data_IF_116042471121
#
_entry.id   IF_116042471121
#
_cell.length_a   1.000
_cell.length_b   1.000
_cell.length_c   1.000
_cell.angle_alpha   90.00
_cell.angle_beta   90.00
_cell.angle_gamma   90.00
#
_symmetry.space_group_name_H-M   'P 1'
#
loop_
_entity.id
_entity.type
_entity.pdbx_description
1 polymer ?
#
# COMPACT_ATOMS: atom_id res chain seq x y z
N UNK A 1 -4.22 -9.89 -13.01
CA UNK A 1 -5.46 -9.39 -14.05
C UNK A 1 -4.31 -9.38 -15.68
N UNK A 2 -3.64 -8.95 -15.96
CA UNK A 2 -2.42 -9.46 -17.54
C UNK A 2 -1.91 -11.04 -17.09
N UNK A 3 -1.63 -11.68 -15.91
CA UNK A 3 -0.69 -12.66 -15.74
C UNK A 3 -2.03 -13.55 -16.25
N UNK A 4 -3.61 -13.18 -15.50
CA UNK A 4 -4.13 -14.52 -15.69
C UNK A 4 -4.98 -14.08 -16.64
N UNK A 5 -5.41 -13.18 -17.34
CA UNK A 5 -5.67 -12.92 -18.84
C UNK A 5 -4.99 -12.90 -20.36
N UNK A 6 -4.19 -12.90 -19.86
CA UNK A 6 -3.26 -12.66 -21.01
C UNK A 6 -3.36 -11.04 -21.62
N UNK A 7 -2.00 -10.35 -22.08
CA UNK A 7 -1.43 -8.69 -22.32
C UNK A 7 -2.68 -8.49 -23.15
N UNK A 8 -3.25 -9.19 -23.97
CA UNK A 8 -4.19 -8.55 -25.22
C UNK A 8 -5.60 -7.70 -24.56
N UNK A 9 -5.96 -8.20 -23.48
CA UNK A 9 -6.90 -8.31 -22.72
C UNK A 9 -6.86 -6.95 -21.99
N UNK A 10 -5.77 -7.01 -21.22
CA UNK A 10 -5.05 -6.00 -20.61
C UNK A 10 -4.95 -4.73 -21.62
N UNK A 11 -4.86 -5.04 -22.58
CA UNK A 11 -4.21 -3.51 -23.55
C UNK A 11 -5.62 -2.92 -24.05
N UNK A 12 -6.60 -4.02 -24.41
CA UNK A 12 -8.35 -3.78 -24.68
C UNK A 12 -8.98 -3.17 -23.15
N UNK A 13 -8.17 -3.53 -22.58
CA UNK A 13 -9.02 -2.77 -21.08
C UNK A 13 -8.56 -1.57 -20.88
N UNK A 14 -7.25 -0.65 -21.09
CA UNK A 14 -6.83 0.37 -20.77
C UNK A 14 -7.61 1.33 -21.68
N UNK A 15 -7.25 0.34 -23.08
CA UNK A 15 -8.16 1.25 -24.44
C UNK A 15 -9.50 1.79 -23.74
N UNK A 16 -10.36 0.95 -23.01
CA UNK A 16 -11.79 1.01 -22.81
C UNK A 16 -11.54 2.17 -21.54
N UNK A 17 -10.86 1.51 -20.37
CA UNK A 17 -10.51 2.68 -20.04
C UNK A 17 -10.47 4.21 -19.82
N UNK A 18 -9.51 4.49 -20.90
CA UNK A 18 -8.99 5.89 -22.01
C UNK A 18 -10.34 6.50 -22.10
N UNK A 19 -11.22 5.60 -23.15
CA UNK A 19 -12.55 6.11 -23.42
C UNK A 19 -13.35 6.56 -22.60
N UNK A 20 -13.34 5.59 -21.80
CA UNK A 20 -14.33 6.19 -20.41
C UNK A 20 -14.08 7.05 -19.34
N UNK A 21 -12.85 7.35 -19.24
CA UNK A 21 -12.59 8.57 -18.79
C UNK A 21 -12.35 9.94 -19.59
N UNK A 22 -12.04 9.73 -20.81
CA UNK A 22 -12.40 11.12 -21.36
C UNK A 22 -13.89 11.46 -21.33
N UNK A 23 -15.08 10.26 -21.78
CA UNK A 23 -16.40 10.81 -21.40
C UNK A 23 -16.57 11.30 -20.41
N UNK A 24 -15.67 11.39 -18.96
CA UNK A 24 -16.14 11.62 -17.82
C UNK A 24 -15.70 13.34 -17.64
N UNK A 25 -14.63 13.66 -18.77
CA UNK A 25 -14.38 14.72 -18.69
C UNK A 25 -14.77 15.70 -19.98
N UNK A 26 -14.48 17.56 -19.34
CA UNK A 26 -14.91 18.26 -20.74
C UNK A 26 -13.74 18.27 -21.54
N UNK A 27 -14.34 18.99 -22.56
CA UNK A 27 -13.17 18.90 -23.63
C UNK A 27 -12.14 20.02 -23.60
N UNK A 28 -12.17 20.88 -22.36
CA UNK A 28 -11.55 21.48 -22.27
C UNK A 28 -10.38 20.83 -21.27
N UNK A 29 -10.74 19.70 -20.84
CA UNK A 29 -9.74 19.38 -19.55
C UNK A 29 -8.69 18.30 -20.60
N UNK A 30 -7.83 17.77 -20.07
CA UNK A 30 -6.42 16.80 -20.22
C UNK A 30 -7.03 16.13 -19.63
N UNK A 31 -6.31 14.25 -20.69
CA UNK A 31 -6.61 13.59 -20.33
C UNK A 31 -4.72 12.53 -20.55
N UNK A 32 -3.49 12.40 -20.14
CA UNK A 32 -2.80 11.14 -20.52
C UNK A 32 -2.90 10.05 -19.87
N UNK A 33 -2.08 9.25 -20.13
CA UNK A 33 -1.34 7.73 -20.00
C UNK A 33 -0.18 7.99 -19.69
N UNK A 34 0.40 8.01 -18.12
CA UNK A 34 1.83 7.95 -17.67
C UNK A 34 2.89 7.19 -18.23
N UNK A 35 2.45 5.67 -17.80
CA UNK A 35 2.48 4.46 -18.08
C UNK A 35 1.98 3.24 -17.60
N UNK A 36 2.10 1.96 -17.86
CA UNK A 36 1.17 0.85 -16.89
C UNK A 36 -0.34 1.51 -17.12
N UNK A 37 -0.49 0.99 -15.99
CA UNK A 37 -2.54 1.86 -15.75
C UNK A 37 -2.39 2.95 -15.16
N UNK A 38 -1.77 4.21 -15.65
CA UNK A 38 -1.48 5.57 -14.82
C UNK A 38 -1.76 6.55 -15.24
N UNK A 39 -3.19 7.10 -15.40
CA UNK A 39 -3.64 8.31 -16.49
C UNK A 39 -3.66 9.23 -14.96
N UNK A 40 -3.18 10.24 -15.88
CA UNK A 40 -3.30 11.80 -15.21
C UNK A 40 -4.48 12.70 -15.74
N UNK A 41 -5.22 12.80 -15.17
CA UNK A 41 -6.40 13.88 -15.50
C UNK A 41 -5.87 15.60 -15.41
N UNK A 42 -5.87 16.75 -16.26
CA UNK A 42 -5.40 17.91 -15.80
C UNK A 42 -7.18 18.87 -15.94
N UNK A 43 -7.66 18.98 -14.79
CA UNK A 43 -8.74 19.94 -15.00
C UNK A 43 -8.65 21.46 -14.70
N UNK A 44 -9.04 21.83 -16.37
CA UNK A 44 -8.68 23.52 -16.17
C UNK A 44 -9.93 24.43 -15.82
N UNK A 45 -9.63 25.78 -15.36
CA UNK A 45 -10.60 26.13 -14.83
C UNK A 45 -11.58 25.89 -13.45
N UNK A 46 -10.51 25.34 -12.83
CA UNK A 46 -11.69 25.16 -11.83
C UNK A 46 -11.67 26.28 -10.27
N UNK A 47 -12.68 26.19 -10.18
CA UNK A 47 -12.76 27.45 -9.05
C UNK A 47 -12.77 26.71 -7.37
N UNK A 48 -13.08 25.97 -7.14
CA UNK A 48 -12.99 25.68 -6.01
C UNK A 48 -12.47 23.63 -6.11
N UNK A 49 -12.20 23.38 -4.74
CA UNK A 49 -11.92 22.08 -4.62
C UNK A 49 -12.66 20.88 -5.10
N UNK A 50 -14.19 21.16 -4.82
CA UNK A 50 -15.46 20.99 -4.69
C UNK A 50 -15.78 19.98 -6.34
N UNK A 51 -15.27 20.96 -6.90
CA UNK A 51 -15.16 20.80 -8.46
C UNK A 51 -14.50 19.28 -8.92
N UNK A 52 -13.33 19.73 -8.60
CA UNK A 52 -12.44 18.45 -8.66
C UNK A 52 -12.83 16.76 -8.09
N UNK A 53 -13.50 17.30 -6.33
CA UNK A 53 -13.91 15.92 -6.01
C UNK A 53 -15.10 15.43 -6.98
N UNK A 54 -15.99 16.26 -7.62
CA UNK A 54 -17.22 15.80 -8.40
C UNK A 54 -16.20 15.40 -9.44
N UNK A 55 -15.71 15.63 -10.13
CA UNK A 55 -14.76 14.62 -11.13
C UNK A 55 -14.03 13.69 -10.69
N UNK A 56 -13.96 13.30 -9.45
CA UNK A 56 -13.17 12.60 -9.29
C UNK A 56 -14.54 10.79 -9.03
N UNK A 57 -15.40 11.74 -8.56
CA UNK A 57 -17.05 10.54 -8.31
C UNK A 57 -17.48 10.60 -9.41
N UNK A 58 -17.11 10.59 -10.45
CA UNK A 58 -17.75 10.65 -11.61
C UNK A 58 -17.08 9.26 -12.23
N UNK A 59 -15.60 9.94 -12.27
CA UNK A 59 -14.45 8.50 -12.78
C UNK A 59 -14.70 7.59 -12.20
N UNK A 60 -14.74 7.68 -10.86
CA UNK A 60 -14.87 6.21 -9.76
C UNK A 60 -15.98 5.73 -10.04
N UNK A 61 -17.07 6.23 -9.87
CA UNK A 61 -18.32 5.78 -10.65
C UNK A 61 -18.58 5.31 -11.86
N UNK A 62 -17.90 5.82 -12.91
CA UNK A 62 -17.61 4.81 -14.20
C UNK A 62 -16.83 3.61 -14.42
N UNK A 63 -15.67 4.15 -13.70
CA UNK A 63 -14.81 3.35 -13.75
C UNK A 63 -15.12 1.72 -13.47
N UNK A 64 -16.15 1.86 -12.00
CA UNK A 64 -16.99 0.59 -11.22
C UNK A 64 -17.41 0.12 -11.91
N UNK A 65 -18.48 0.13 -12.89
CA UNK A 65 -19.17 -0.13 -13.76
C UNK A 65 -18.34 -1.21 -14.58
N UNK A 66 -18.52 -2.48 -15.09
CA UNK A 66 -17.64 -3.58 -15.28
C UNK A 66 -17.40 -3.40 -16.62
N UNK A 67 -16.61 -3.97 -17.42
CA UNK A 67 -15.75 -3.66 -18.38
C UNK A 67 -16.18 -5.26 -19.57
N UNK A 68 -16.96 -4.68 -19.97
CA UNK A 68 -17.18 -6.08 -20.99
C UNK A 68 -16.15 -6.30 -22.61
N UNK A 69 -15.08 -7.29 -22.32
CA UNK A 69 -14.10 -7.58 -23.25
C UNK A 69 -13.97 -8.88 -23.69
N UNK A 70 -14.98 -8.93 -24.79
CA UNK A 70 -15.08 -10.38 -25.36
C UNK A 70 -16.02 -10.94 -24.62
N UNK A 71 -15.55 -12.21 -23.89
CA UNK A 71 -16.87 -13.07 -23.33
C UNK A 71 -16.37 -12.63 -21.62
N UNK A 72 -15.37 -12.30 -21.21
CA UNK A 72 -15.00 -11.60 -19.73
C UNK A 72 -15.65 -10.27 -19.28
N UNK A 73 -16.74 -10.22 -18.24
CA UNK A 73 -16.66 -9.48 -17.35
C UNK A 73 -16.19 -9.08 -16.14
N UNK A 74 -15.11 -7.66 -16.88
CA UNK A 74 -13.92 -7.13 -15.90
C UNK A 74 -14.24 -5.81 -14.63
N UNK A 75 -14.15 -6.64 -13.38
CA UNK A 75 -14.75 -5.30 -12.94
C UNK A 75 -13.15 -4.83 -12.05
N UNK A 76 -13.13 -3.25 -12.37
CA UNK A 76 -11.95 -3.03 -12.06
C UNK A 76 -12.25 -1.31 -10.91
N UNK A 77 -11.23 -1.20 -10.05
CA UNK A 77 -11.25 -0.20 -9.17
C UNK A 77 -10.24 0.81 -9.55
N UNK A 78 -10.44 1.94 -8.91
CA UNK A 78 -9.55 3.53 -8.75
C UNK A 78 -9.33 4.03 -7.97
N UNK A 79 -7.71 4.34 -7.67
CA UNK A 79 -7.27 5.15 -6.48
C UNK A 79 -7.07 6.85 -7.09
N UNK A 80 -7.64 7.97 -6.41
CA UNK A 80 -7.43 9.22 -7.42
C UNK A 80 -6.84 9.93 -6.61
N UNK A 81 -5.75 10.22 -6.41
CA UNK A 81 -5.02 11.49 -5.78
C UNK A 81 -5.06 12.84 -6.66
N UNK A 82 -5.16 13.77 -5.75
CA UNK A 82 -5.77 14.75 -6.06
C UNK A 82 -4.79 16.16 -5.74
N UNK A 83 -4.73 17.03 -6.49
CA UNK A 83 -3.76 18.59 -6.45
C UNK A 83 -4.32 19.57 -7.08
N UNK A 84 -3.99 20.47 -6.07
CA UNK A 84 -4.61 21.84 -6.97
C UNK A 84 -3.69 22.41 -6.89
N UNK A 85 -3.01 23.51 -7.82
CA UNK A 85 -1.98 24.35 -8.46
C UNK A 85 -2.89 25.87 -7.76
N UNK A 86 -2.11 27.30 -7.20
CA UNK A 86 -1.00 26.84 -6.43
C UNK A 86 -0.32 25.97 -4.91
N UNK A 87 -2.07 25.95 -4.46
CA UNK A 87 -2.17 26.17 -3.39
C UNK A 87 -0.78 24.59 -2.98
N UNK A 88 -1.24 23.49 -3.37
CA UNK A 88 -0.49 22.26 -3.18
C UNK A 88 0.80 22.41 -3.58
N UNK A 89 1.38 22.95 -4.48
CA UNK A 89 2.53 23.09 -4.88
C UNK A 89 2.74 24.28 -6.37
N UNK A 90 3.85 24.64 -6.68
CA UNK A 90 4.02 25.73 -7.26
C UNK A 90 5.40 25.52 -8.56
N UNK A 91 5.18 23.73 -8.23
CA UNK A 91 6.39 23.42 -9.72
C UNK A 91 5.72 22.32 -10.07
N UNK A 92 5.80 21.55 -11.61
CA UNK A 92 5.05 20.37 -11.57
C UNK A 92 5.51 19.21 -10.90
N UNK A 93 7.26 19.23 -10.81
CA UNK A 93 7.20 17.58 -10.00
C UNK A 93 6.95 17.63 -8.77
N UNK A 94 7.05 18.98 -7.40
CA UNK A 94 5.80 19.07 -6.53
C UNK A 94 4.46 18.41 -7.11
N UNK A 95 3.99 18.68 -7.91
CA UNK A 95 2.13 18.79 -8.00
C UNK A 95 2.27 17.18 -8.33
N UNK A 96 2.67 16.50 -8.93
CA UNK A 96 2.87 15.14 -9.56
C UNK A 96 3.10 14.23 -8.06
N UNK A 97 4.47 14.84 -7.44
CA UNK A 97 4.52 14.18 -6.16
C UNK A 97 3.89 13.84 -5.23
N UNK A 98 2.70 15.02 -4.68
CA UNK A 98 2.13 15.45 -4.08
C UNK A 98 0.35 14.44 -4.78
N UNK A 99 0.27 14.58 -6.14
CA UNK A 99 -0.89 13.49 -6.59
C UNK A 99 -0.44 12.17 -6.03
N UNK A 100 0.65 11.76 -6.61
CA UNK A 100 1.17 10.37 -5.81
C UNK A 100 1.18 9.87 -4.82
N UNK A 101 1.09 11.00 -3.57
CA UNK A 101 0.98 10.85 -1.79
C UNK A 101 -0.31 10.57 -2.14
N UNK A 102 -1.31 11.81 -2.28
CA UNK A 102 -2.67 11.27 -2.46
C UNK A 102 -3.46 10.19 -2.95
N UNK A 103 -2.63 9.32 -3.61
CA UNK A 103 -3.07 8.35 -4.67
C UNK A 103 -2.83 7.21 -3.73
N UNK A 104 -1.65 7.10 -3.01
CA UNK A 104 -1.06 6.23 -2.12
C UNK A 104 -2.14 5.78 -0.89
N UNK A 105 -2.85 7.32 -0.48
CA UNK A 105 -3.14 6.96 0.86
C UNK A 105 -4.23 6.37 0.61
N UNK A 106 -5.25 7.03 -1.17
CA UNK A 106 -6.47 5.89 -1.14
C UNK A 106 -6.14 4.04 -1.23
N UNK A 107 -5.24 4.11 -1.52
CA UNK A 107 -4.93 2.42 -1.63
C UNK A 107 -4.57 1.80 -0.37
N UNK A 108 -4.25 2.56 0.56
CA UNK A 108 -4.09 2.07 1.42
C UNK A 108 -5.46 1.66 2.20
N UNK A 109 -6.27 2.96 2.35
CA UNK A 109 -7.81 2.92 2.44
C UNK A 109 -8.56 2.32 1.92
N UNK A 110 -8.23 1.35 1.17
CA UNK A 110 -9.54 0.19 0.51
C UNK A 110 -9.65 0.43 -0.60
N UNK A 111 -9.06 1.09 -1.24
CA UNK A 111 -8.76 1.78 -2.89
C UNK A 111 -10.09 2.37 -3.41
N UNK A 112 -10.75 2.51 -4.63
CA UNK A 112 -12.17 3.15 -5.10
C UNK A 112 -12.44 4.06 -4.43
N UNK A 113 -11.58 5.02 -4.14
CA UNK A 113 -12.12 6.57 -3.57
C UNK A 113 -11.35 7.28 -4.09
N UNK A 114 -10.79 8.87 -3.69
CA UNK A 114 -10.00 9.65 -3.88
C UNK A 114 -9.60 10.34 -2.48
N UNK A 115 -8.65 11.10 -2.67
CA UNK A 115 -7.97 11.46 -1.67
C UNK A 115 -7.47 13.31 -2.05
N UNK A 116 -7.60 14.53 -1.06
CA UNK A 116 -6.64 15.46 -1.60
C UNK A 116 -5.42 15.05 -0.98
N UNK A 117 -4.60 16.29 -1.56
CA UNK A 117 -3.11 16.52 -0.75
C UNK A 117 -3.74 16.76 0.50
N UNK A 118 -2.69 16.84 1.09
CA UNK A 118 -2.03 17.57 2.46
C UNK A 118 -1.22 17.46 2.77
N UNK A 119 -0.38 18.25 3.59
CA UNK A 119 0.59 18.99 3.93
C UNK A 119 0.93 17.41 5.11
N UNK A 120 0.30 17.08 5.76
CA UNK A 120 -0.45 15.99 6.93
C UNK A 120 0.03 14.75 6.49
N UNK A 121 -0.56 14.26 5.61
CA UNK A 121 -0.69 13.58 4.48
C UNK A 121 0.88 13.02 3.90
N UNK A 122 1.74 14.28 3.68
CA UNK A 122 3.37 13.95 2.74
C UNK A 122 3.66 13.41 4.32
N UNK A 123 3.91 13.93 5.74
CA UNK A 123 4.82 13.01 6.48
C UNK A 123 4.56 11.57 6.41
N UNK A 124 2.93 11.47 6.64
CA UNK A 124 2.73 10.23 7.28
C UNK A 124 3.36 9.26 5.64
N UNK A 125 2.65 9.60 4.67
CA UNK A 125 3.44 8.87 3.66
C UNK A 125 4.73 8.15 3.72
N UNK A 126 5.59 9.74 3.39
CA UNK A 126 7.14 9.54 3.79
C UNK A 126 7.47 8.65 4.72
N UNK A 127 7.19 8.98 5.63
CA UNK A 127 7.57 7.81 6.50
C UNK A 127 6.83 6.58 6.75
N UNK A 128 6.10 6.02 5.68
CA UNK A 128 5.88 4.72 5.85
C UNK A 128 6.26 4.26 4.85
N UNK A 129 6.85 5.17 3.55
CA UNK A 129 7.61 4.35 2.64
C UNK A 129 9.32 4.60 2.75
N UNK A 130 9.72 5.92 3.79
CA UNK A 130 11.29 4.75 4.59
C UNK A 130 11.20 4.01 5.65
N UNK A 131 10.39 3.84 6.18
CA UNK A 131 10.03 2.32 6.98
C UNK A 131 9.89 1.22 5.98
N UNK A 132 9.28 1.07 5.10
CA UNK A 132 9.28 0.21 4.04
C UNK A 132 10.46 -0.48 3.79
N UNK A 133 11.36 1.00 3.21
CA UNK A 133 12.84 0.51 2.81
C UNK A 133 13.78 0.10 3.75
N UNK A 134 13.28 0.78 4.63
CA UNK A 134 14.26 0.23 6.21
C UNK A 134 13.83 -1.28 6.66
N UNK A 135 12.91 -1.46 6.58
CA UNK A 135 12.16 -3.22 7.06
C UNK A 135 12.55 -3.94 5.91
N UNK A 136 12.90 -3.51 4.49
CA UNK A 136 13.93 -4.62 3.36
C UNK A 136 14.83 -4.86 3.86
N UNK A 137 15.94 -3.83 4.29
CA UNK A 137 17.17 -3.66 4.66
C UNK A 137 17.28 -4.73 5.90
N UNK A 138 15.92 -4.36 6.97
CA UNK A 138 16.66 -5.31 8.17
C UNK A 138 15.91 -6.60 7.86
N UNK A 139 15.65 -7.27 6.81
CA UNK A 139 15.67 -8.73 6.23
C UNK A 139 17.05 -9.19 6.59
N UNK A 140 18.23 -8.40 6.30
CA UNK A 140 19.54 -8.46 5.73
C UNK A 140 20.32 -8.15 7.26
N UNK A 141 20.03 -7.38 7.55
CA UNK A 141 20.55 -6.78 8.80
C UNK A 141 20.12 -7.35 9.96
N UNK A 142 20.91 -7.84 10.90
CA UNK A 142 20.67 -8.33 12.30
C UNK A 142 19.53 -6.90 13.28
N UNK A 143 18.65 -6.62 12.46
CA UNK A 143 17.75 -6.25 13.11
C UNK A 143 15.91 -6.21 13.18
N UNK A 144 16.37 -7.34 12.49
CA UNK A 144 15.06 -8.54 13.35
C UNK A 144 15.03 -9.08 14.19
N UNK A 145 14.15 -9.74 15.09
CA UNK A 145 14.46 -10.31 15.85
C UNK A 145 12.91 -11.06 16.66
N UNK A 146 13.18 -12.53 17.16
CA UNK A 146 11.83 -13.29 17.59
C UNK A 146 12.14 -12.87 19.70
N UNK A 147 11.06 -12.77 19.91
CA UNK A 147 10.67 -12.81 21.18
C UNK A 147 10.06 -14.09 21.61
N UNK A 148 9.78 -14.86 22.70
CA UNK A 148 9.15 -16.06 22.74
C UNK A 148 8.43 -15.72 24.22
N UNK A 149 7.37 -16.67 23.75
CA UNK A 149 6.79 -16.50 25.07
C UNK A 149 5.34 -17.60 25.38
N UNK A 150 5.81 -18.19 26.66
CA UNK A 150 5.91 -19.46 26.73
C UNK A 150 4.19 -19.58 26.90
N UNK A 151 3.63 -20.86 26.41
CA UNK A 151 1.97 -21.15 26.64
C UNK A 151 2.08 -22.05 27.47
N UNK A 152 1.09 -22.14 28.44
CA UNK A 152 0.94 -22.96 29.91
C UNK A 152 -0.58 -23.74 29.49
N UNK A 153 0.12 -25.16 29.67
CA UNK A 153 -1.56 -25.88 29.78
C UNK A 153 -2.16 -25.77 31.10
N UNK A 154 -3.37 -25.49 31.17
CA UNK A 154 -3.97 -25.26 32.36
C UNK A 154 -4.14 -26.81 33.45
N UNK A 155 -4.11 -27.65 32.40
CA UNK A 155 -4.24 -29.42 32.70
C UNK A 155 -2.93 -29.17 34.08
N UNK A 156 -1.74 -29.35 33.62
CA UNK A 156 -0.95 -29.91 34.24
C UNK A 156 0.58 -28.68 34.72
N UNK A 157 0.00 -27.35 34.58
CA UNK A 157 0.98 -25.84 34.82
C UNK A 157 2.25 -26.22 34.08
N UNK A 158 2.37 -27.34 33.14
CA UNK A 158 3.50 -27.22 32.31
C UNK A 158 3.88 -26.47 31.02
N UNK A 159 5.12 -25.91 30.36
CA UNK A 159 5.45 -25.09 29.59
C UNK A 159 4.36 -26.21 28.30
N UNK A 160 3.75 -25.93 27.27
CA UNK A 160 3.26 -26.50 26.20
C UNK A 160 3.60 -26.17 24.68
N UNK A 161 3.99 -25.14 24.89
CA UNK A 161 4.24 -24.70 23.78
C UNK A 161 5.36 -23.13 23.88
N UNK A 162 5.58 -22.72 22.70
CA UNK A 162 5.91 -20.78 22.48
C UNK A 162 5.61 -20.45 21.32
N UNK A 163 5.23 -19.14 21.51
CA UNK A 163 4.93 -18.42 20.94
C UNK A 163 5.72 -17.07 20.03
N UNK A 164 6.44 -17.42 19.03
CA UNK A 164 7.49 -16.42 18.29
C UNK A 164 6.88 -15.53 18.11
N UNK A 165 7.20 -13.92 18.85
CA UNK A 165 7.13 -12.97 18.58
C UNK A 165 7.50 -11.84 17.65
N UNK A 166 7.70 -11.48 16.56
CA UNK A 166 8.46 -10.39 15.69
C UNK A 166 8.80 -9.26 16.41
N UNK A 167 9.97 -8.51 16.64
CA UNK A 167 10.57 -7.47 17.12
C UNK A 167 11.19 -6.99 15.65
N UNK A 168 11.21 -5.51 16.01
CA UNK A 168 12.07 -4.95 15.05
C UNK A 168 12.69 -3.67 15.67
N UNK A 169 14.15 -3.62 15.74
CA UNK A 169 15.03 -2.57 16.23
C UNK A 169 15.48 -1.71 15.46
N UNK A 170 14.85 -0.99 14.61
CA UNK A 170 15.31 0.26 13.73
C UNK A 170 16.43 1.04 14.46
N UNK A 171 17.44 1.55 14.00
CA UNK A 171 18.95 1.86 14.10
C UNK A 171 18.48 3.02 15.30
N UNK A 172 17.32 4.12 14.00
CA UNK A 172 17.07 5.66 14.76
C UNK A 172 15.64 5.62 15.36
N UNK A 173 14.86 5.46 14.79
CA UNK A 173 13.74 5.04 15.74
C UNK A 173 13.13 4.26 16.82
N UNK A 174 14.71 3.13 16.70
CA UNK A 174 13.76 2.31 18.32
C UNK A 174 13.31 1.25 18.02
N UNK A 175 12.37 0.87 18.66
CA UNK A 175 11.34 -0.64 18.41
C UNK A 175 10.03 -0.13 17.81
N UNK A 176 9.75 -0.77 16.66
CA UNK A 176 8.41 -0.55 16.04
C UNK A 176 7.35 -1.66 16.40
N UNK A 177 6.56 -1.12 16.59
CA UNK A 177 5.39 -2.15 16.98
C UNK A 177 5.21 -2.85 15.90
N UNK A 178 4.88 -4.74 16.63
CA UNK A 178 4.15 -5.42 15.32
C UNK A 178 3.38 -4.92 14.76
N UNK A 179 2.27 -4.47 15.06
CA UNK A 179 1.27 -4.23 13.95
C UNK A 179 1.55 -3.23 12.96
N UNK A 180 2.44 -2.55 13.25
CA UNK A 180 3.00 -1.21 11.73
C UNK A 180 4.06 -2.24 11.27
N UNK A 181 4.82 -3.20 11.62
CA UNK A 181 5.63 -4.33 10.99
C UNK A 181 4.88 -5.27 9.78
N UNK A 182 3.57 -5.66 10.47
CA UNK A 182 2.92 -6.35 9.58
C UNK A 182 1.94 -5.54 8.69
N UNK A 183 1.64 -4.46 8.81
CA UNK A 183 0.51 -3.30 7.90
C UNK A 183 1.54 -3.23 7.00
N UNK A 184 2.62 -2.36 7.44
CA UNK A 184 3.33 -2.59 6.12
C UNK A 184 4.12 -3.29 4.87
N UNK A 185 4.36 -4.58 5.73
CA UNK A 185 4.87 -6.12 5.44
C UNK A 185 3.22 -6.37 4.56
N UNK A 186 2.60 -5.89 4.37
CA UNK A 186 1.55 -6.71 3.65
C UNK A 186 0.82 -5.83 2.82
N UNK A 187 1.10 -4.60 2.54
CA UNK A 187 0.71 -3.72 1.68
C UNK A 187 1.96 -3.52 0.51
N UNK A 188 3.23 -4.07 1.29
CA UNK A 188 4.53 -4.05 0.43
C UNK A 188 4.78 -5.59 -0.10
N UNK A 189 5.40 -6.20 -0.89
CA UNK A 189 5.34 -7.20 -1.17
C UNK A 189 6.33 -8.24 -0.40
N UNK A 190 6.69 -8.25 1.01
CA UNK A 190 7.56 -7.96 1.88
C UNK A 190 7.04 -9.12 2.80
N UNK A 191 5.20 -9.34 2.87
CA UNK A 191 5.19 -9.92 3.50
C UNK A 191 5.38 -12.05 3.47
N UNK A 192 5.63 -12.14 2.16
CA UNK A 192 5.93 -13.51 1.88
C UNK A 192 7.65 -13.81 2.64
N UNK A 193 8.82 -12.77 1.83
CA UNK A 193 10.23 -12.65 2.57
C UNK A 193 10.03 -12.47 4.12
N UNK A 194 9.33 -12.05 5.19
CA UNK A 194 9.18 -11.95 6.41
C UNK A 194 8.78 -13.21 7.04
N UNK A 195 7.78 -13.40 6.46
CA UNK A 195 7.08 -14.87 6.68
C UNK A 195 8.19 -16.14 6.43
N UNK A 196 8.91 -15.75 5.54
CA UNK A 196 9.91 -16.96 5.74
C UNK A 196 11.13 -16.74 6.17
N UNK A 197 11.75 -15.88 6.66
CA UNK A 197 12.43 -15.29 7.54
C UNK A 197 12.03 -15.48 8.88
N UNK A 198 11.16 -15.26 9.45
CA UNK A 198 10.44 -15.50 10.65
C UNK A 198 10.63 -17.04 11.30
N UNK A 199 9.57 -18.12 10.12
CA UNK A 199 10.06 -19.50 10.03
C UNK A 199 10.84 -19.74 10.19
N UNK A 200 12.26 -20.08 8.99
CA UNK A 200 13.19 -19.92 8.85
C UNK A 200 14.08 -19.72 10.81
N UNK A 201 13.87 -18.58 11.16
CA UNK A 201 14.82 -18.32 12.65
C UNK A 201 13.91 -18.97 13.49
N UNK A 202 12.46 -19.01 13.94
CA UNK A 202 12.12 -19.85 14.51
C UNK A 202 12.64 -21.39 15.02
N UNK A 203 12.52 -22.00 13.28
CA UNK A 203 12.77 -23.37 13.64
C UNK A 203 14.61 -23.90 13.72
N UNK A 204 15.05 -22.65 13.35
CA UNK A 204 16.96 -22.78 13.57
C UNK A 204 16.94 -22.31 15.37
N UNK A 205 16.06 -22.04 15.73
CA UNK A 205 16.40 -21.61 17.49
C UNK A 205 15.60 -23.38 18.35
N UNK A 206 16.38 -24.14 18.93
CA UNK A 206 16.34 -25.15 19.44
C UNK A 206 15.18 -24.93 20.73
N UNK A 207 14.07 -25.52 20.56
CA UNK A 207 12.85 -25.31 21.79
C UNK A 207 13.40 -25.73 23.02
N UNK A 208 14.75 -26.87 23.19
CA UNK A 208 14.91 -26.89 24.46
C UNK A 208 15.93 -25.85 25.43
N UNK A 209 16.34 -24.74 24.54
CA UNK A 209 16.87 -23.08 25.08
C UNK A 209 15.97 -22.43 25.48
N UNK A 210 14.57 -22.34 24.70
CA UNK A 210 13.35 -21.65 25.29
C UNK A 210 12.80 -22.22 26.97
N UNK A 211 12.94 -23.46 27.15
CA UNK A 211 12.59 -23.73 28.39
C UNK A 211 13.54 -23.26 29.59
N UNK A 212 14.80 -22.99 29.29
CA UNK A 212 16.21 -22.69 30.10
C UNK A 212 15.83 -21.65 30.88
N UNK A 213 15.17 -20.49 30.40
CA UNK A 213 14.80 -18.77 30.38
C UNK A 213 14.39 -18.89 32.20
N UNK A 214 14.12 -19.73 32.96
CA UNK A 214 13.82 -19.23 34.09
C UNK A 214 14.88 -18.94 35.31
N UNK A 215 16.47 -18.98 34.99
CA UNK A 215 17.50 -19.30 36.32
C UNK A 215 18.50 -18.17 35.63
N UNK A 216 18.11 -16.87 34.84
CA UNK A 216 18.97 -16.12 35.00
C UNK A 216 18.24 -14.41 35.90
N UNK A 217 17.74 -14.84 37.05
CA UNK A 217 17.13 -13.19 37.65
C UNK A 217 18.96 -12.89 38.30
#
# INVERSE_FOLDING_TARGET
MNDTLGHHIGDLLLEKVGIRLTACLRGVDTIARLGGDEFTVILNTVQTKEHAAIVAEKIITSLARPFKIHSHLIHIGSSIGITAYPEDGDDLDAMFKHADMAMYDVKEKGRNAYAFFSSNLTTYVNHRMELEKDLRIALDNNELYLNYQPIISLHDNNICGVEALLRWRHPTLGQISPEKIISISEESDLILALGEWILRTACAQPVRSLAHGKNKA
#
